data_IF_706569718233
#
_entry.id   IF_706569718233
#
_cell.length_a   1.000
_cell.length_b   1.000
_cell.length_c   1.000
_cell.angle_alpha   90.00
_cell.angle_beta   90.00
_cell.angle_gamma   90.00
#
_symmetry.space_group_name_H-M   'P 1'
#
loop_
_entity.id
_entity.type
_entity.pdbx_description
1 polymer ?
#
# COMPACT_ATOMS: atom_id res chain seq x y z
N UNK A 1 82.85 10.67 -36.60
CA UNK A 1 81.59 10.76 -37.27
C UNK A 1 80.87 9.39 -36.59
N UNK A 2 80.26 10.44 -34.96
CA UNK A 2 79.34 9.77 -34.80
C UNK A 2 77.52 9.76 -35.55
N UNK A 3 76.94 8.71 -35.57
CA UNK A 3 76.36 8.37 -35.54
C UNK A 3 74.65 8.36 -34.47
N UNK A 4 74.04 9.44 -34.49
CA UNK A 4 72.94 9.14 -33.84
C UNK A 4 71.85 8.42 -34.08
N UNK A 5 71.63 7.62 -33.23
CA UNK A 5 70.11 7.16 -33.40
C UNK A 5 69.04 7.12 -32.30
N UNK A 6 68.01 7.79 -33.58
CA UNK A 6 66.98 8.09 -32.92
C UNK A 6 66.15 7.21 -32.52
N UNK A 7 65.78 7.18 -31.37
CA UNK A 7 65.04 5.92 -30.75
C UNK A 7 63.56 6.97 -30.83
N UNK A 8 62.82 5.59 -31.18
CA UNK A 8 61.15 5.94 -31.43
C UNK A 8 60.93 6.59 -30.16
N UNK A 9 60.13 8.03 -29.47
CA UNK A 9 59.12 7.60 -28.75
C UNK A 9 57.98 6.48 -28.35
N UNK A 10 58.15 5.73 -27.72
CA UNK A 10 56.92 4.70 -27.16
C UNK A 10 56.20 5.34 -26.52
N UNK A 11 54.45 5.39 -27.32
CA UNK A 11 53.39 5.98 -26.80
C UNK A 11 53.26 5.23 -25.56
N UNK A 12 53.22 6.09 -24.64
CA UNK A 12 53.16 5.60 -23.10
C UNK A 12 51.33 4.69 -23.14
N UNK A 13 52.21 3.49 -23.35
CA UNK A 13 50.67 2.61 -22.65
C UNK A 13 50.73 2.68 -21.14
N UNK A 14 49.11 3.01 -21.28
CA UNK A 14 48.34 3.06 -20.17
C UNK A 14 48.47 1.61 -19.60
N UNK A 15 49.17 1.21 -18.53
CA UNK A 15 49.42 0.23 -18.08
C UNK A 15 48.13 -0.29 -17.37
N UNK A 16 46.61 -0.58 -17.82
CA UNK A 16 45.42 -1.37 -16.90
C UNK A 16 46.39 -2.39 -16.17
N UNK A 17 46.23 -1.64 -14.60
CA UNK A 17 46.70 -2.60 -13.68
C UNK A 17 45.00 -3.63 -13.15
N UNK A 18 45.45 -4.94 -13.71
CA UNK A 18 44.13 -5.73 -13.81
C UNK A 18 44.74 -6.18 -12.32
N UNK A 19 43.18 -6.70 -11.45
CA UNK A 19 43.58 -8.01 -10.41
C UNK A 19 43.75 -9.25 -10.49
N UNK A 20 43.97 -10.12 -10.01
CA UNK A 20 44.18 -10.79 -10.22
C UNK A 20 43.36 -11.81 -10.68
N UNK A 21 42.05 -11.39 -10.36
CA UNK A 21 40.74 -11.89 -11.32
C UNK A 21 40.96 -11.29 -12.78
N UNK A 22 41.82 -10.61 -13.17
CA UNK A 22 41.64 -10.08 -14.87
C UNK A 22 40.68 -9.16 -14.85
N UNK A 23 39.90 -8.39 -13.54
CA UNK A 23 39.09 -7.03 -13.77
C UNK A 23 39.55 -5.90 -13.66
N UNK A 24 39.34 -4.99 -14.29
CA UNK A 24 39.72 -3.32 -14.44
C UNK A 24 40.00 -3.22 -13.42
N UNK A 25 40.82 -2.39 -12.46
CA UNK A 25 40.86 -1.34 -11.39
C UNK A 25 39.82 -0.37 -11.58
N UNK A 26 38.67 -0.23 -11.53
CA UNK A 26 37.29 0.64 -11.83
C UNK A 26 35.93 0.33 -12.22
N UNK A 27 35.48 -1.07 -11.95
CA UNK A 27 34.07 -1.18 -11.92
C UNK A 27 33.87 -0.21 -11.01
N UNK A 28 33.31 0.59 -11.59
CA UNK A 28 32.12 1.64 -11.03
C UNK A 28 31.12 0.91 -10.22
N UNK A 29 30.80 1.20 -9.10
CA UNK A 29 29.70 0.36 -8.25
C UNK A 29 28.24 1.24 -8.34
N UNK A 30 27.74 1.14 -9.11
CA UNK A 30 26.60 1.42 -10.06
C UNK A 30 25.54 0.90 -8.75
N UNK A 31 25.55 0.02 -8.74
CA UNK A 31 24.42 -0.83 -7.50
C UNK A 31 24.27 -0.26 -6.31
N UNK A 32 25.82 -0.11 -5.83
CA UNK A 32 25.85 0.72 -4.62
C UNK A 32 25.43 2.40 -4.59
N UNK A 33 25.93 2.96 -5.75
CA UNK A 33 25.21 4.13 -5.73
C UNK A 33 23.61 4.31 -6.38
N UNK A 34 22.75 3.10 -6.46
CA UNK A 34 21.45 3.49 -6.68
C UNK A 34 20.61 3.09 -5.24
N UNK A 35 21.64 2.18 -4.38
CA UNK A 35 20.90 2.02 -3.41
C UNK A 35 20.95 3.17 -2.30
N UNK A 36 22.43 3.80 -2.22
CA UNK A 36 22.10 4.90 -1.90
C UNK A 36 21.41 6.08 -1.86
N UNK A 37 20.63 6.05 -3.33
CA UNK A 37 19.93 6.87 -3.86
C UNK A 37 18.71 6.73 -3.09
N UNK A 38 18.16 5.49 -3.41
CA UNK A 38 16.63 4.60 -2.57
C UNK A 38 16.96 4.86 -1.20
N UNK A 39 17.79 4.12 -0.27
CA UNK A 39 18.11 5.03 1.08
C UNK A 39 17.70 6.28 1.62
N UNK A 40 18.29 7.31 0.89
CA UNK A 40 17.87 9.19 1.05
C UNK A 40 16.34 8.78 0.21
N UNK A 41 16.36 8.19 -0.65
CA UNK A 41 14.70 8.82 -0.72
C UNK A 41 13.61 7.85 0.43
N UNK A 42 13.99 6.65 0.82
CA UNK A 42 13.07 6.06 1.50
C UNK A 42 12.81 7.23 2.80
N UNK A 43 14.18 7.51 3.69
CA UNK A 43 14.28 8.05 4.68
C UNK A 43 13.26 10.02 4.42
N UNK A 44 13.64 10.13 3.29
CA UNK A 44 12.58 11.35 3.17
C UNK A 44 11.71 11.14 3.12
N UNK A 45 10.79 10.02 2.03
CA UNK A 45 9.48 9.73 2.57
C UNK A 45 9.17 9.28 3.81
N UNK A 46 9.82 8.62 4.81
CA UNK A 46 9.17 8.44 6.07
C UNK A 46 9.28 9.61 6.52
N UNK A 47 10.29 10.89 6.90
CA UNK A 47 10.24 12.03 7.50
C UNK A 47 9.03 12.63 6.99
N UNK A 48 8.73 12.85 5.29
CA UNK A 48 7.49 13.36 4.89
C UNK A 48 5.84 12.66 5.67
N UNK A 49 6.27 11.46 5.16
CA UNK A 49 4.72 11.14 5.99
C UNK A 49 4.76 11.08 7.16
N UNK A 50 5.82 11.29 8.13
CA UNK A 50 5.82 11.36 9.64
C UNK A 50 4.82 12.68 9.36
N UNK A 51 5.72 14.22 9.49
CA UNK A 51 5.52 15.07 9.06
C UNK A 51 3.58 15.64 8.78
N UNK A 52 3.45 15.61 7.74
CA UNK A 52 2.74 16.06 6.83
C UNK A 52 1.10 14.94 6.44
N UNK A 53 1.09 13.35 7.49
CA UNK A 53 0.37 12.69 7.48
C UNK A 53 -0.05 12.15 8.98
N UNK A 54 -1.05 12.66 9.93
CA UNK A 54 -1.41 12.57 10.98
C UNK A 54 -1.40 10.85 11.45
N UNK A 55 -0.47 10.71 12.93
CA UNK A 55 -0.14 9.55 13.23
C UNK A 55 -1.35 8.35 13.50
N UNK A 56 -2.52 7.95 12.68
CA UNK A 56 -3.58 6.70 12.94
C UNK A 56 -2.67 5.65 12.86
N UNK A 57 -1.00 5.68 12.08
CA UNK A 57 -0.32 4.40 12.25
C UNK A 57 0.88 5.15 12.12
N UNK A 58 1.72 3.95 13.13
CA UNK A 58 3.06 3.83 12.85
C UNK A 58 4.11 2.89 11.67
N UNK A 59 3.12 2.69 10.69
CA UNK A 59 3.20 2.07 9.30
C UNK A 59 4.66 2.68 8.67
N UNK A 60 4.68 3.97 8.19
CA UNK A 60 5.49 4.58 7.92
C UNK A 60 6.49 4.44 8.01
N UNK A 61 7.69 3.89 9.33
CA UNK A 61 8.48 3.55 9.96
C UNK A 61 9.26 2.65 9.36
N UNK A 62 8.55 2.02 8.40
CA UNK A 62 8.66 0.62 7.64
C UNK A 62 9.78 1.47 6.26
N UNK A 63 9.43 2.59 5.86
CA UNK A 63 10.56 3.15 5.19
C UNK A 63 11.73 3.66 5.46
N UNK A 64 11.78 4.02 7.29
CA UNK A 64 13.30 4.24 7.52
C UNK A 64 13.96 2.77 7.93
N UNK A 65 13.05 1.98 8.16
CA UNK A 65 13.87 0.78 8.27
C UNK A 65 14.47 -0.05 6.68
N UNK A 66 13.59 0.63 5.77
CA UNK A 66 14.36 -0.07 4.43
C UNK A 66 14.89 1.17 4.29
N UNK A 67 15.46 1.77 4.66
CA UNK A 67 16.04 3.26 3.56
C UNK A 67 17.73 2.54 4.73
N UNK A 68 17.32 2.60 6.34
CA UNK A 68 18.63 2.08 6.46
C UNK A 68 19.53 0.70 6.00
N UNK A 69 18.67 -0.51 5.84
CA UNK A 69 19.15 -1.39 5.27
C UNK A 69 19.74 -1.32 3.94
N UNK A 70 18.78 -0.31 2.87
CA UNK A 70 19.47 -0.26 1.63
C UNK A 70 21.42 0.52 1.93
N UNK A 71 21.12 1.77 2.33
CA UNK A 71 22.06 2.09 3.21
C UNK A 71 23.44 1.40 3.55
N UNK A 72 22.99 0.14 4.47
CA UNK A 72 23.88 -0.94 5.50
C UNK A 72 24.21 -1.36 3.97
N UNK A 73 23.30 -2.05 3.01
CA UNK A 73 23.94 -2.98 1.71
C UNK A 73 24.60 -2.63 0.59
N UNK A 74 23.91 -1.21 0.83
CA UNK A 74 25.19 0.11 -0.21
C UNK A 74 26.72 -0.31 0.24
N UNK A 75 26.42 0.09 1.62
CA UNK A 75 28.41 0.21 2.42
C UNK A 75 28.96 -1.11 2.15
N UNK A 76 28.21 -2.49 2.33
CA UNK A 76 28.85 -3.55 2.63
C UNK A 76 29.28 -4.20 0.95
N UNK A 77 28.60 -3.55 -0.35
CA UNK A 77 28.76 -3.84 -1.27
C UNK A 77 30.06 -2.26 -2.09
N UNK A 78 30.01 -1.58 -1.00
CA UNK A 78 31.48 -0.88 -1.22
C UNK A 78 33.10 -1.18 -0.50
N UNK A 79 32.71 -1.89 0.43
CA UNK A 79 33.47 -2.56 0.99
C UNK A 79 34.38 -4.14 1.07
N UNK A 80 34.94 -3.92 0.18
CA UNK A 80 35.44 -4.83 -0.81
C UNK A 80 36.06 -6.21 0.47
N UNK A 81 36.97 -5.85 1.70
CA UNK A 81 37.18 -6.64 2.57
C UNK A 81 36.11 -7.63 3.35
N UNK A 82 35.10 -6.59 3.29
CA UNK A 82 33.52 -7.27 3.89
C UNK A 82 33.24 -8.53 2.90
N UNK A 83 32.71 -8.11 1.44
CA UNK A 83 32.58 -9.38 0.58
C UNK A 83 33.19 -10.22 1.15
N UNK A 84 34.64 -10.41 1.15
CA UNK A 84 35.71 -11.26 0.70
C UNK A 84 34.99 -12.36 1.88
N UNK A 85 34.65 -11.74 2.67
CA UNK A 85 34.52 -12.81 3.90
C UNK A 85 32.70 -13.38 3.79
N UNK A 86 32.15 -12.81 2.80
CA UNK A 86 30.89 -13.57 2.77
C UNK A 86 31.10 -14.81 1.66
N UNK A 87 30.46 -15.70 1.70
CA UNK A 87 30.66 -16.78 0.94
C UNK A 87 29.81 -16.69 -0.19
N UNK A 88 30.23 -17.05 -1.12
CA UNK A 88 29.15 -16.82 -2.81
C UNK A 88 28.24 -17.45 -2.66
N UNK A 89 27.97 -18.65 -1.81
CA UNK A 89 26.41 -19.17 -1.60
C UNK A 89 25.51 -18.25 -0.68
N UNK A 90 25.88 -17.49 -0.27
CA UNK A 90 24.92 -16.99 1.12
C UNK A 90 24.54 -15.80 -0.02
N UNK A 91 25.55 -15.04 -0.81
CA UNK A 91 25.25 -13.95 -1.41
C UNK A 91 24.21 -14.14 -2.51
N UNK A 92 24.49 -15.76 -3.25
CA UNK A 92 22.98 -15.66 -4.38
C UNK A 92 21.78 -16.35 -3.23
N UNK A 93 21.57 -16.78 -2.34
CA UNK A 93 20.74 -17.08 -1.75
C UNK A 93 19.93 -15.64 -1.39
N UNK A 94 20.92 -15.11 -0.57
CA UNK A 94 19.84 -13.86 -0.45
C UNK A 94 19.66 -13.13 -1.59
N UNK A 95 20.35 -12.54 -2.41
CA UNK A 95 19.63 -11.62 -4.38
C UNK A 95 18.63 -12.75 -4.34
N UNK A 96 18.39 -14.32 -4.22
CA UNK A 96 17.09 -14.86 -4.64
C UNK A 96 16.38 -14.42 -4.03
N UNK A 97 15.80 -14.37 -2.75
CA UNK A 97 14.97 -14.24 -1.42
C UNK A 97 14.53 -13.04 -1.98
N UNK A 98 15.67 -11.96 -2.01
CA UNK A 98 14.60 -10.76 -2.06
C UNK A 98 14.08 -10.57 -3.36
N UNK A 99 14.83 -11.35 -4.49
CA UNK A 99 14.49 -11.16 -6.00
C UNK A 99 12.78 -12.11 -5.45
N UNK A 100 12.57 -13.06 -5.25
CA UNK A 100 11.47 -13.82 -4.57
C UNK A 100 10.70 -13.29 -3.84
N UNK A 101 10.67 -12.51 -3.05
CA UNK A 101 9.76 -10.99 -2.37
C UNK A 101 9.57 -10.04 -2.90
N UNK A 102 10.31 -9.46 -3.84
CA UNK A 102 9.99 -8.21 -4.62
C UNK A 102 9.27 -8.99 -5.70
N UNK A 103 9.10 -9.85 -6.28
CA UNK A 103 8.39 -10.81 -7.58
C UNK A 103 6.96 -10.65 -6.37
N UNK A 104 6.65 -11.56 -5.63
CA UNK A 104 5.94 -11.96 -4.22
C UNK A 104 4.83 -10.25 -4.09
N UNK A 105 5.33 -9.21 -4.03
CA UNK A 105 5.11 -7.94 -3.48
C UNK A 105 4.46 -7.45 -5.10
N UNK A 106 5.30 -7.46 -5.91
CA UNK A 106 4.95 -7.14 -7.25
C UNK A 106 3.21 -7.71 -7.88
N UNK A 107 3.24 -9.25 -7.62
CA UNK A 107 1.82 -9.85 -7.46
C UNK A 107 0.97 -9.19 -6.81
N UNK A 108 0.90 -9.34 -5.77
CA UNK A 108 0.32 -8.58 -4.78
C UNK A 108 -0.22 -7.26 -5.24
N UNK A 109 0.93 -6.14 -5.66
CA UNK A 109 0.38 -4.85 -5.44
C UNK A 109 -0.44 -4.61 -7.10
N UNK A 110 -0.04 -5.50 -8.17
CA UNK A 110 -0.72 -6.31 -9.37
C UNK A 110 -2.68 -6.07 -8.63
N UNK A 111 -2.53 -7.44 -7.96
CA UNK A 111 -3.90 -7.70 -7.66
C UNK A 111 -4.12 -5.96 -7.06
N UNK A 112 -3.97 -5.61 -5.55
CA UNK A 112 -4.61 -4.99 -5.20
C UNK A 112 -4.90 -3.40 -6.20
N UNK A 113 -3.96 -2.94 -7.29
CA UNK A 113 -4.23 -1.91 -8.36
C UNK A 113 -5.23 -2.21 -9.42
N UNK A 114 -5.57 -3.31 -9.62
CA UNK A 114 -6.48 -3.98 -10.51
C UNK A 114 -8.18 -3.69 -10.19
N UNK A 115 -8.15 -3.45 -8.76
CA UNK A 115 -9.17 -2.61 -8.09
C UNK A 115 -9.46 -1.25 -8.01
N UNK A 116 -8.57 -0.47 -8.37
CA UNK A 116 -7.95 1.31 -8.23
C UNK A 116 -9.29 2.00 -8.34
N UNK A 117 -9.72 1.57 -9.71
CA UNK A 117 -11.11 2.63 -10.32
C UNK A 117 -12.13 1.52 -10.40
N UNK A 118 -12.65 0.96 -9.51
CA UNK A 118 -13.85 -0.02 -9.34
C UNK A 118 -15.02 0.97 -9.10
N UNK A 119 -16.06 0.65 -10.19
CA UNK A 119 -17.18 1.48 -10.33
C UNK A 119 -18.40 0.48 -10.00
N UNK A 120 -19.17 1.25 -9.45
CA UNK A 120 -20.43 0.08 -9.43
C UNK A 120 -21.56 0.46 -10.68
N UNK A 121 -22.26 0.12 -10.99
CA UNK A 121 -23.65 0.19 -11.83
C UNK A 121 -24.55 0.55 -10.98
N UNK A 122 -25.62 1.34 -11.30
CA UNK A 122 -26.50 1.90 -10.84
C UNK A 122 -28.20 1.19 -10.42
N UNK A 123 -28.75 1.12 -9.46
CA UNK A 123 -29.51 0.07 -9.06
C UNK A 123 -29.36 -0.84 -8.24
N UNK A 124 -28.49 -0.73 -7.27
CA UNK A 124 -27.98 -1.20 -6.04
C UNK A 124 -29.38 -1.70 -4.74
N UNK A 125 -29.07 -2.71 -4.21
CA UNK A 125 -30.46 -2.90 -3.02
C UNK A 125 -29.77 -1.62 -2.37
N UNK A 126 -28.13 -1.82 -2.04
CA UNK A 126 -27.42 -2.11 -0.57
C UNK A 126 -26.07 -1.18 -1.23
N UNK A 127 -25.95 0.10 -0.60
CA UNK A 127 -24.52 0.55 -0.14
C UNK A 127 -23.98 0.46 1.28
N UNK A 128 -22.86 -0.49 1.01
CA UNK A 128 -22.16 -0.72 2.20
C UNK A 128 -21.10 0.13 2.53
N UNK A 129 -20.75 1.34 3.48
CA UNK A 129 -19.77 2.26 3.71
C UNK A 129 -19.05 1.59 5.02
N UNK A 130 -17.27 1.40 4.53
CA UNK A 130 -16.65 0.85 5.44
C UNK A 130 -16.22 2.34 6.27
N UNK A 131 -15.88 2.44 7.11
CA UNK A 131 -15.22 2.71 8.60
C UNK A 131 -13.87 3.08 8.39
N UNK A 132 -13.09 4.06 8.76
CA UNK A 132 -11.66 4.25 8.82
C UNK A 132 -11.66 5.38 9.52
N UNK A 133 -12.13 5.67 10.71
CA UNK A 133 -11.43 6.79 11.62
C UNK A 133 -12.59 7.36 11.85
N UNK A 134 -13.23 8.14 13.11
CA UNK A 134 -14.16 8.89 13.31
C UNK A 134 -13.50 9.78 14.32
N UNK A 135 -13.03 11.49 14.08
CA UNK A 135 -12.26 12.23 14.81
C UNK A 135 -12.77 12.98 15.71
N UNK A 136 -12.51 13.78 16.96
CA UNK A 136 -13.19 15.00 17.63
C UNK A 136 -13.65 15.78 16.39
N UNK A 137 -13.01 15.84 15.41
CA UNK A 137 -13.36 17.08 14.18
C UNK A 137 -13.70 16.73 12.92
N UNK A 138 -14.85 15.43 13.43
CA UNK A 138 -15.19 15.10 12.04
C UNK A 138 -14.22 13.72 11.30
N UNK A 139 -14.88 13.17 10.38
CA UNK A 139 -14.02 12.19 9.68
C UNK A 139 -12.55 12.44 9.05
N UNK A 140 -11.72 11.09 9.37
CA UNK A 140 -10.80 11.43 8.65
C UNK A 140 -10.76 11.74 7.29
N UNK A 141 -9.70 12.29 6.85
CA UNK A 141 -10.15 12.72 5.40
C UNK A 141 -10.13 11.60 4.28
N UNK A 142 -9.60 9.62 4.65
CA UNK A 142 -9.52 8.47 3.91
C UNK A 142 -11.73 8.43 4.36
N UNK A 143 -12.05 8.78 5.32
CA UNK A 143 -12.99 8.36 5.77
C UNK A 143 -14.18 9.08 4.89
N UNK A 144 -13.76 10.49 5.12
CA UNK A 144 -14.67 11.47 4.50
C UNK A 144 -14.60 11.03 2.35
N UNK A 145 -13.45 11.10 2.18
CA UNK A 145 -13.54 10.12 0.67
C UNK A 145 -14.61 9.72 0.22
N UNK A 146 -14.59 8.34 0.93
CA UNK A 146 -15.86 7.19 0.88
C UNK A 146 -17.33 8.11 1.04
N UNK A 147 -17.19 8.72 1.83
CA UNK A 147 -18.64 9.11 2.53
C UNK A 147 -18.99 10.33 0.98
N UNK A 148 -18.24 11.38 0.96
CA UNK A 148 -17.89 11.82 -0.47
C UNK A 148 -18.50 11.34 -1.76
N UNK A 149 -17.80 10.01 -2.04
CA UNK A 149 -18.30 9.10 -3.31
C UNK A 149 -19.39 8.21 -2.97
N UNK A 150 -19.77 7.85 -1.80
CA UNK A 150 -21.24 6.83 -1.40
C UNK A 150 -22.24 8.20 -1.36
N UNK A 151 -22.14 9.38 -1.15
CA UNK A 151 -23.33 10.62 -1.48
C UNK A 151 -23.27 10.76 -2.79
N UNK A 152 -22.73 10.88 -4.27
CA UNK A 152 -22.91 10.90 -4.99
C UNK A 152 -23.35 9.75 -6.30
N UNK A 153 -23.07 8.33 -5.19
CA UNK A 153 -23.88 7.44 -5.83
C UNK A 153 -25.45 7.42 -4.90
N UNK A 154 -26.05 7.54 -4.12
CA UNK A 154 -27.17 7.33 -3.61
C UNK A 154 -28.20 9.08 -3.86
N UNK A 155 -27.78 9.96 -4.04
CA UNK A 155 -28.14 11.16 -4.48
C UNK A 155 -28.64 10.60 -6.26
N UNK A 156 -27.70 9.64 -6.65
CA UNK A 156 -28.23 8.91 -8.24
C UNK A 156 -29.30 8.32 -8.30
N UNK A 157 -29.26 7.24 -6.62
CA UNK A 157 -29.71 5.86 -6.88
C UNK A 157 -30.59 6.31 -5.40
N UNK A 158 -32.17 6.87 -5.80
CA UNK A 158 -32.90 7.01 -4.63
C UNK A 158 -33.53 5.64 -3.65
N UNK A 159 -33.42 5.08 -4.70
CA UNK A 159 -34.27 3.78 -4.11
C UNK A 159 -33.00 3.23 -3.10
N UNK A 160 -32.05 3.45 -3.25
CA UNK A 160 -30.93 2.41 -2.82
C UNK A 160 -30.19 2.72 -1.09
N UNK A 161 -30.54 1.61 -0.09
CA UNK A 161 -30.28 2.11 1.48
C UNK A 161 -28.94 1.82 1.59
N UNK A 162 -28.43 2.42 2.91
CA UNK A 162 -26.87 2.67 2.52
C UNK A 162 -26.89 1.77 3.75
N UNK A 163 -25.58 0.91 4.53
CA UNK A 163 -25.27 0.63 5.70
C UNK A 163 -23.67 0.96 5.97
N UNK A 164 -23.74 1.65 7.26
CA UNK A 164 -22.82 2.75 7.34
C UNK A 164 -22.10 1.35 8.84
N UNK A 165 -20.66 1.15 8.30
CA UNK A 165 -20.38 -0.30 9.25
C UNK A 165 -19.13 0.27 9.94
N UNK A 166 -18.85 0.26 10.99
CA UNK A 166 -17.62 0.94 11.77
C UNK A 166 -18.46 0.55 13.35
N UNK A 167 -17.32 0.23 14.22
CA UNK A 167 -17.80 0.34 15.13
C UNK A 167 -16.85 1.64 15.94
N UNK A 168 -16.87 1.51 17.31
CA UNK A 168 -16.08 3.03 18.12
C UNK A 168 -14.36 2.41 18.28
N UNK A 169 -13.29 3.05 17.76
CA UNK A 169 -12.07 2.97 17.93
C UNK A 169 -11.88 3.56 19.52
N UNK A 170 -10.87 2.98 20.07
CA UNK A 170 -10.30 3.49 21.21
C UNK A 170 -9.74 5.06 21.11
N UNK A 171 -9.63 5.86 20.51
CA UNK A 171 -9.63 7.33 20.71
C UNK A 171 -10.42 8.34 20.05
N UNK A 172 -11.75 7.79 20.00
CA UNK A 172 -12.84 8.02 18.80
C UNK A 172 -14.23 8.35 19.94
N UNK A 173 -14.46 9.37 19.56
CA UNK A 173 -15.66 10.20 20.30
C UNK A 173 -17.13 9.46 20.60
N UNK A 174 -17.37 8.71 18.97
CA UNK A 174 -18.64 7.93 18.92
C UNK A 174 -17.75 6.71 18.15
N UNK A 175 -19.18 6.14 17.62
CA UNK A 175 -18.70 4.72 16.57
C UNK A 175 -18.71 5.47 15.18
N UNK A 176 -17.95 4.70 14.05
CA UNK A 176 -17.35 5.07 13.31
C UNK A 176 -18.88 5.60 12.22
N UNK A 177 -19.77 3.92 12.49
CA UNK A 177 -21.09 3.98 11.87
C UNK A 177 -21.89 5.42 12.71
N UNK A 178 -22.01 5.65 14.24
CA UNK A 178 -22.77 6.65 14.22
C UNK A 178 -22.55 8.28 13.45
N UNK A 179 -21.28 8.65 13.61
CA UNK A 179 -20.46 9.90 12.49
C UNK A 179 -21.16 9.69 11.35
N UNK A 180 -20.60 8.90 10.76
CA UNK A 180 -20.96 8.60 9.39
C UNK A 180 -22.72 8.60 9.06
N UNK A 181 -23.61 8.24 10.07
CA UNK A 181 -24.65 8.72 9.84
C UNK A 181 -25.18 9.96 9.87
N UNK A 182 -24.79 10.54 10.72
CA UNK A 182 -25.23 11.64 11.25
C UNK A 182 -24.50 12.81 9.50
N UNK A 183 -23.15 12.30 9.23
CA UNK A 183 -22.45 13.12 7.81
C UNK A 183 -23.64 12.99 6.56
N UNK A 184 -24.30 12.35 6.43
CA UNK A 184 -24.93 11.35 5.35
C UNK A 184 -26.44 12.22 5.80
N UNK A 185 -26.93 12.26 6.66
CA UNK A 185 -27.96 13.21 7.03
C UNK A 185 -27.91 14.84 6.68
N UNK A 186 -26.77 15.03 7.00
CA UNK A 186 -26.42 16.43 7.09
C UNK A 186 -26.15 16.54 5.42
N UNK A 187 -25.83 15.84 4.69
CA UNK A 187 -25.79 15.57 3.08
C UNK A 187 -27.25 15.40 2.18
N UNK A 188 -28.28 15.10 3.42
CA UNK A 188 -29.83 15.13 2.74
C UNK A 188 -30.29 14.07 2.17
N UNK A 189 -29.46 12.76 2.86
CA UNK A 189 -29.38 11.34 2.47
C UNK A 189 -30.94 11.01 3.56
N UNK A 190 -32.08 10.42 3.08
CA UNK A 190 -32.92 10.20 4.09
C UNK A 190 -32.70 9.38 5.15
N UNK A 191 -32.66 9.77 6.11
CA UNK A 191 -32.46 9.11 7.59
C UNK A 191 -33.21 7.44 7.48
N UNK A 192 -34.12 7.12 7.13
CA UNK A 192 -34.83 5.89 6.96
C UNK A 192 -34.38 4.66 5.76
N UNK A 193 -33.22 5.68 5.01
CA UNK A 193 -32.13 4.83 3.95
C UNK A 193 -31.26 3.76 4.63
N UNK A 194 -30.62 4.76 6.15
CA UNK A 194 -29.66 4.97 6.59
C UNK A 194 -30.22 3.43 7.51
N UNK A 195 -28.98 2.26 7.28
CA UNK A 195 -28.75 1.49 8.50
C UNK A 195 -27.70 1.88 9.24
N UNK A 196 -27.50 1.55 10.24
CA UNK A 196 -26.11 1.69 11.12
C UNK A 196 -25.51 0.15 11.77
N UNK A 197 -24.51 -0.50 11.52
CA UNK A 197 -23.65 -1.08 11.59
C UNK A 197 -22.62 -0.89 12.89
N UNK A 198 -22.38 -1.42 14.02
CA UNK A 198 -21.69 -0.40 15.15
C UNK A 198 -20.78 -1.28 16.13
N UNK A 199 -21.09 -2.53 15.76
CA UNK A 199 -20.27 -3.90 16.45
C UNK A 199 -18.87 -4.14 16.24
N UNK A 200 -18.52 -3.47 15.20
CA UNK A 200 -17.29 -4.40 14.05
C UNK A 200 -16.53 -3.77 14.58
N UNK A 201 -14.92 -4.53 14.59
CA UNK A 201 -13.60 -3.74 14.87
C UNK A 201 -12.96 -3.82 14.07
N UNK A 202 -12.99 -4.62 13.06
CA UNK A 202 -12.34 -4.82 11.94
C UNK A 202 -13.22 -5.33 10.34
N UNK A 203 -12.13 -5.20 9.16
CA UNK A 203 -12.93 -5.03 8.08
C UNK A 203 -13.45 -6.08 8.02
N UNK A 204 -13.56 -7.71 8.33
CA UNK A 204 -13.81 -8.94 8.38
C UNK A 204 -15.35 -8.68 8.77
N UNK A 205 -15.07 -8.00 9.60
CA UNK A 205 -16.64 -7.95 10.93
C UNK A 205 -17.26 -7.08 10.42
N UNK A 206 -16.98 -5.92 9.71
CA UNK A 206 -17.67 -4.85 9.02
C UNK A 206 -18.47 -5.43 7.84
N UNK A 207 -17.92 -6.58 7.33
CA UNK A 207 -18.92 -7.56 6.22
C UNK A 207 -20.04 -8.33 6.37
N UNK A 208 -19.20 -9.33 8.03
CA UNK A 208 -20.03 -10.16 8.26
C UNK A 208 -21.33 -9.58 9.14
N UNK A 209 -21.34 -8.55 9.93
CA UNK A 209 -22.20 -7.73 10.62
C UNK A 209 -23.22 -6.90 9.45
N UNK A 210 -22.85 -6.12 8.78
CA UNK A 210 -23.53 -5.61 7.56
C UNK A 210 -24.20 -6.81 7.10
N UNK A 211 -23.78 -7.95 6.84
CA UNK A 211 -24.87 -9.20 5.90
C UNK A 211 -25.60 -9.67 6.80
N UNK A 212 -25.66 -9.10 7.86
CA UNK A 212 -26.79 -9.75 8.97
C UNK A 212 -28.09 -8.61 8.48
N UNK A 213 -27.75 -7.57 8.26
CA UNK A 213 -29.16 -6.60 7.78
C UNK A 213 -29.48 -6.43 6.35
N UNK A 214 -29.17 -7.60 5.34
CA UNK A 214 -29.62 -8.02 3.92
C UNK A 214 -29.35 -9.05 3.66
N UNK A 215 -29.88 -9.28 2.29
CA UNK A 215 -30.07 -10.87 1.86
C UNK A 215 -28.31 -11.19 0.97
N UNK A 216 -27.21 -11.44 1.53
CA UNK A 216 -26.09 -11.84 0.75
C UNK A 216 -25.76 -12.42 -0.74
N UNK A 217 -27.06 -13.24 -0.39
CA UNK A 217 -27.32 -13.93 -1.75
C UNK A 217 -28.21 -13.66 -2.64
N UNK A 218 -28.96 -12.59 -2.36
CA UNK A 218 -29.78 -11.92 -4.07
C UNK A 218 -29.48 -10.28 -3.80
N UNK A 219 -29.47 -9.95 -2.95
CA UNK A 219 -29.03 -8.37 -3.20
C UNK A 219 -27.71 -7.87 -3.53
N UNK A 220 -28.47 -6.89 -4.45
CA UNK A 220 -26.89 -6.14 -5.11
C UNK A 220 -26.30 -5.18 -4.09
N UNK A 221 -25.54 -5.39 -4.32
CA UNK A 221 -24.14 -4.56 -3.18
C UNK A 221 -23.20 -3.88 -3.74
N UNK A 222 -23.06 -2.76 -3.47
CA UNK A 222 -21.99 -2.05 -2.99
C UNK A 222 -21.57 -1.80 -2.37
N UNK A 223 -19.75 -2.07 -2.47
CA UNK A 223 -19.08 -1.76 -0.97
C UNK A 223 -18.36 -0.55 -1.51
N UNK A 224 -18.51 0.91 -0.46
CA UNK A 224 -17.41 1.49 -0.94
C UNK A 224 -16.31 1.73 0.27
N UNK A 225 -15.29 1.93 -0.45
CA UNK A 225 -13.97 1.97 0.29
C UNK A 225 -12.75 2.63 -0.40
N UNK A 226 -11.58 2.99 -0.03
CA UNK A 226 -10.69 3.69 -0.62
C UNK A 226 -10.03 2.52 -1.56
N UNK A 227 -9.74 3.30 -2.57
CA UNK A 227 -9.10 2.59 -3.60
C UNK A 227 -8.15 1.68 -3.60
N UNK A 228 -6.85 1.67 -2.55
CA UNK A 228 -5.82 0.55 -2.75
C UNK A 228 -6.85 -0.39 -1.76
N UNK A 229 -7.61 -0.86 -0.38
CA UNK A 229 -8.41 -1.01 0.31
C UNK A 229 -9.34 -2.34 -0.84
N UNK A 230 -9.75 -1.42 -1.91
CA UNK A 230 -11.20 -2.23 -2.71
C UNK A 230 -10.58 -3.94 -2.89
N UNK A 231 -9.47 -4.23 -3.77
CA UNK A 231 -8.69 -5.38 -3.30
C UNK A 231 -9.48 -6.45 -2.11
N UNK A 232 -9.04 -6.38 -1.01
CA UNK A 232 -9.39 -7.49 0.06
C UNK A 232 -10.58 -6.93 0.55
N UNK A 233 -11.37 -5.59 0.27
CA UNK A 233 -12.71 -5.99 0.46
C UNK A 233 -13.86 -6.28 -0.08
N UNK A 234 -13.89 -6.57 -1.24
CA UNK A 234 -14.33 -7.31 -2.15
C UNK A 234 -13.61 -9.00 -1.93
N UNK A 235 -12.85 -9.35 -1.96
CA UNK A 235 -12.49 -10.33 -1.76
C UNK A 235 -12.88 -11.24 -0.02
N UNK A 236 -12.81 -9.90 1.01
CA UNK A 236 -13.80 -10.48 2.11
C UNK A 236 -15.04 -10.71 1.83
N UNK A 237 -16.04 -10.03 1.00
CA UNK A 237 -17.50 -9.97 0.52
C UNK A 237 -17.44 -11.61 -0.01
N UNK A 238 -16.74 -11.74 -0.94
CA UNK A 238 -17.11 -12.85 -1.40
C UNK A 238 -16.86 -14.04 -0.94
N UNK A 239 -15.80 -14.11 -0.14
CA UNK A 239 -15.74 -15.13 1.21
C UNK A 239 -16.47 -15.41 2.17
N UNK A 240 -17.68 -14.16 2.51
CA UNK A 240 -18.77 -14.26 3.55
C UNK A 240 -19.99 -14.68 3.00
N UNK A 241 -19.88 -14.99 1.19
CA UNK A 241 -21.23 -15.32 0.56
C UNK A 241 -22.15 -13.59 0.21
N UNK A 242 -21.27 -12.72 -0.21
CA UNK A 242 -22.02 -11.96 -1.05
C UNK A 242 -21.38 -12.17 -2.60
N UNK A 243 -22.91 -12.91 -3.19
CA UNK A 243 -22.65 -13.27 -4.63
C UNK A 243 -23.07 -12.33 -5.51
N UNK A 244 -23.89 -10.65 -5.30
CA UNK A 244 -23.78 -9.76 -6.29
C UNK A 244 -22.86 -8.62 -5.51
N UNK A 245 -21.78 -9.06 -5.60
CA UNK A 245 -21.15 -7.24 -5.03
C UNK A 245 -20.31 -6.81 -5.56
N UNK A 246 -20.55 -5.38 -6.45
CA UNK A 246 -19.48 -4.56 -6.76
C UNK A 246 -18.36 -3.78 -5.90
N UNK A 247 -17.71 -3.11 -6.19
CA UNK A 247 -17.06 -2.05 -4.87
C UNK A 247 -16.98 -0.74 -6.06
N UNK A 248 -17.17 0.40 -5.38
CA UNK A 248 -17.08 1.89 -5.20
C UNK A 248 -15.92 2.38 -4.94
N UNK A 249 -14.74 2.68 -5.77
CA UNK A 249 -13.70 3.63 -5.30
C UNK A 249 -13.52 4.59 -5.11
N UNK A 250 -13.15 5.14 -3.61
CA UNK A 250 -13.06 6.35 -2.80
C UNK A 250 -11.53 6.32 -3.23
N UNK A 251 -11.18 7.96 -3.38
CA UNK A 251 -9.74 8.48 -3.72
C UNK A 251 -9.10 8.59 -2.29
N UNK A 252 -7.79 8.46 -2.43
CA UNK A 252 -6.81 9.04 -1.20
C UNK A 252 -5.57 10.15 -1.31
N UNK A 253 -5.06 10.50 -0.53
CA UNK A 253 -3.89 11.93 -0.90
C UNK A 253 -2.65 10.75 -1.72
N UNK A 254 -1.92 11.62 -3.25
CA UNK A 254 -1.17 10.80 -3.63
C UNK A 254 -0.24 10.76 -3.17
N UNK A 255 0.56 11.52 -2.45
CA UNK A 255 1.51 10.80 -1.45
C UNK A 255 1.73 9.93 -0.36
N UNK A 256 0.44 9.54 0.15
CA UNK A 256 0.01 8.26 0.86
C UNK A 256 0.27 7.16 -0.05
N UNK A 257 0.19 6.89 -1.13
CA UNK A 257 -0.06 5.90 -2.41
C UNK A 257 0.87 4.91 -2.18
N UNK A 258 2.64 5.08 -2.12
CA UNK A 258 2.80 4.19 -1.68
C UNK A 258 3.19 3.00 -0.65
N UNK A 259 2.98 4.30 0.85
CA UNK A 259 2.39 3.63 2.31
C UNK A 259 1.59 2.89 2.17
N UNK A 260 0.06 3.77 1.93
CA UNK A 260 -0.73 2.39 1.65
C UNK A 260 -1.13 1.43 0.97
N UNK A 261 -0.20 1.39 -0.07
CA UNK A 261 -0.09 0.00 -1.25
C UNK A 261 0.87 -0.82 -0.57
N UNK A 262 1.68 -0.83 0.50
CA UNK A 262 2.50 -1.63 1.00
C UNK A 262 1.74 -2.40 2.37
N UNK A 263 1.18 -1.22 3.19
CA UNK A 263 0.52 -2.01 3.95
C UNK A 263 -0.84 -2.60 3.40
N UNK A 264 -1.71 -2.37 2.34
CA UNK A 264 -2.28 -3.43 1.91
C UNK A 264 -2.07 -4.58 1.55
N UNK A 265 -1.06 -4.81 0.84
CA UNK A 265 -0.28 -6.09 0.61
C UNK A 265 -0.14 -7.07 1.95
N UNK A 266 0.50 -5.98 2.91
CA UNK A 266 0.62 -6.68 4.15
C UNK A 266 -0.75 -7.49 4.75
N UNK A 267 -1.78 -6.52 4.65
CA UNK A 267 -3.44 -6.38 5.34
C UNK A 267 -3.93 -8.13 4.30
N UNK A 268 -3.37 -8.34 3.03
CA UNK A 268 -4.04 -9.45 2.10
C UNK A 268 -3.18 -10.59 2.44
N UNK A 269 -1.86 -10.28 2.71
CA UNK A 269 -1.15 -11.62 3.41
C UNK A 269 -1.72 -12.34 5.08
N UNK A 270 -1.66 -11.26 5.53
CA UNK A 270 -2.39 -11.40 7.31
C UNK A 270 -4.28 -12.03 6.76
N UNK A 271 -4.89 -11.38 6.40
CA UNK A 271 -5.98 -11.67 5.55
C UNK A 271 -6.73 -13.30 4.76
N UNK A 272 -5.15 -13.29 4.35
CA UNK A 272 -5.12 -14.92 3.69
C UNK A 272 -4.50 -15.78 4.65
N UNK A 273 -3.93 -15.88 5.51
CA UNK A 273 -3.26 -16.63 6.17
C UNK A 273 -4.29 -16.61 7.81
N UNK A 274 -5.22 -16.02 7.89
CA UNK A 274 -6.37 -16.37 8.42
C UNK A 274 -7.48 -16.75 7.94
N UNK A 275 -7.56 -16.92 6.42
CA UNK A 275 -8.93 -17.30 5.46
C UNK A 275 -9.78 -16.57 5.84
N UNK A 276 -9.56 -15.53 5.66
CA UNK A 276 -10.35 -14.70 5.29
C UNK A 276 -10.96 -14.34 4.16
N UNK A 277 -9.66 -14.08 3.24
CA UNK A 277 -9.32 -14.22 1.68
C UNK A 277 -10.08 -15.47 1.11
#
# INVERSE_FOLDING_TARGET
MKRDYLIPREKSKKVIHLDPRGRGVGQKHYGAGILYVLAVLCLLYCVGIGLFVSFGSYFFLIWGVTGLLCAAWAWILTHRSIQEKIPGWMRITFRSLVAAGMLFLLILEGMIVSRFNATAEAGADYVIILGAQWRTTGPSYVLQKRLDKAIGYLLANPDTKVIVSGGQGYDEPVSEAEGMKGYLEEAGIDPERILTEDASTNTTQNLICSGELLNKSEDKVVIVTNNFHMFRALAIAKKQGYTHVEGLSAGMYPITVPNNLLREAFGVVKDFMANHL
#
